data_IF_174955536381
#
_entry.id   IF_174955536381
#
_cell.length_a   1.000
_cell.length_b   1.000
_cell.length_c   1.000
_cell.angle_alpha   90.00
_cell.angle_beta   90.00
_cell.angle_gamma   90.00
#
_symmetry.space_group_name_H-M   'P 1'
#
loop_
_entity.id
_entity.type
_entity.pdbx_description
1 polymer ?
#
# COMPACT_ATOMS: atom_id res chain seq x y z
N UNK A 1 5.29 -15.15 -7.86
CA UNK A 1 6.52 -14.57 -7.66
C UNK A 1 7.14 -14.46 -6.26
N UNK A 2 8.21 -15.54 -6.07
CA UNK A 2 8.81 -15.37 -4.92
C UNK A 2 10.51 -14.96 -5.28
N UNK A 3 10.70 -14.76 -6.59
CA UNK A 3 11.99 -13.88 -7.12
C UNK A 3 11.31 -12.03 -6.75
N UNK A 4 10.03 -11.89 -6.68
CA UNK A 4 9.72 -10.48 -6.48
C UNK A 4 9.85 -9.69 -4.91
N UNK A 5 10.52 -8.94 -4.89
CA UNK A 5 10.12 -8.14 -3.35
C UNK A 5 9.01 -7.16 -3.45
N UNK A 6 8.00 -7.82 -2.60
CA UNK A 6 7.13 -6.35 -1.79
C UNK A 6 6.89 -6.02 -1.06
N UNK A 7 6.39 -4.53 -0.97
CA UNK A 7 6.42 -3.71 0.25
C UNK A 7 5.11 -3.12 0.84
N UNK A 8 4.69 -3.92 1.50
CA UNK A 8 3.20 -3.21 2.55
C UNK A 8 3.32 -2.43 2.95
N UNK A 9 2.49 -1.27 2.81
CA UNK A 9 2.60 0.38 3.56
C UNK A 9 1.24 0.38 4.05
N UNK A 10 0.95 0.16 5.30
CA UNK A 10 -0.08 0.39 6.34
C UNK A 10 -0.60 -0.25 7.47
N UNK A 11 -1.35 -0.16 8.68
CA UNK A 11 -1.65 -0.84 9.39
C UNK A 11 -2.70 -1.67 9.26
N UNK A 12 -3.41 -2.58 10.36
CA UNK A 12 -4.46 -3.12 10.58
C UNK A 12 -4.41 -4.76 9.86
N UNK A 13 -3.83 -5.08 9.92
CA UNK A 13 -2.98 -6.64 9.87
C UNK A 13 -3.15 -6.81 11.18
N UNK A 14 -3.71 -8.71 11.35
CA UNK A 14 -3.34 -9.31 12.72
C UNK A 14 -1.69 -9.81 12.68
N UNK A 15 -1.96 -9.04 14.38
CA UNK A 15 -0.75 -9.13 15.19
C UNK A 15 0.31 -10.79 14.70
N UNK A 16 -0.20 -11.72 14.11
CA UNK A 16 0.20 -12.80 13.91
C UNK A 16 0.25 -13.32 12.87
N UNK A 17 0.11 -12.04 11.66
CA UNK A 17 0.11 -12.06 10.17
C UNK A 17 1.95 -12.96 9.99
N UNK A 18 1.91 -13.74 9.45
CA UNK A 18 3.43 -14.17 8.45
C UNK A 18 3.52 -13.67 7.70
N UNK A 19 4.44 -12.51 7.40
CA UNK A 19 4.93 -12.42 6.00
C UNK A 19 5.73 -13.02 5.81
N UNK A 20 5.57 -13.25 4.47
CA UNK A 20 6.84 -13.87 3.21
C UNK A 20 8.04 -13.05 3.13
N UNK A 21 9.17 -14.21 3.32
CA UNK A 21 10.35 -13.20 3.31
C UNK A 21 11.19 -12.40 1.98
N UNK A 22 10.42 -12.24 1.20
CA UNK A 22 9.67 -11.44 0.11
C UNK A 22 8.88 -9.92 0.50
N UNK A 23 8.28 -9.88 1.61
CA UNK A 23 7.66 -8.59 1.64
C UNK A 23 8.27 -8.29 2.89
N UNK A 24 8.45 -6.86 2.63
CA UNK A 24 8.51 -5.78 3.83
C UNK A 24 7.34 -5.27 4.12
N UNK A 25 6.78 -5.45 5.51
CA UNK A 25 5.49 -4.58 6.12
C UNK A 25 6.37 -3.13 6.67
N UNK A 26 5.85 -1.90 6.63
CA UNK A 26 5.66 -1.16 7.09
C UNK A 26 4.10 -0.23 7.86
N UNK A 27 3.96 -0.22 8.92
CA UNK A 27 2.20 -0.78 9.95
C UNK A 27 2.30 1.18 9.27
N UNK A 28 2.80 2.18 9.36
CA UNK A 28 2.91 3.66 9.42
C UNK A 28 3.96 4.32 8.67
N UNK A 29 3.89 4.62 6.94
CA UNK A 29 4.68 5.52 5.98
C UNK A 29 4.30 7.09 6.24
N UNK A 30 5.17 8.09 6.53
CA UNK A 30 4.58 9.28 6.57
C UNK A 30 4.34 9.96 5.81
N UNK A 31 3.61 10.94 4.95
CA UNK A 31 3.19 11.33 4.13
C UNK A 31 4.45 12.30 3.41
N UNK A 32 5.36 12.76 3.87
CA UNK A 32 6.56 13.04 3.10
C UNK A 32 7.46 11.83 2.70
N UNK A 33 7.42 10.71 2.92
CA UNK A 33 8.06 9.41 1.83
C UNK A 33 6.78 8.99 1.00
N UNK A 34 5.55 9.10 0.95
CA UNK A 34 4.56 9.09 0.42
C UNK A 34 5.06 9.19 -1.35
N UNK A 35 6.15 10.04 -1.66
CA UNK A 35 6.47 10.60 -3.18
C UNK A 35 7.35 9.12 -3.63
N UNK A 36 8.15 8.90 -2.42
CA UNK A 36 9.22 8.08 -2.91
C UNK A 36 8.64 6.84 -2.63
N UNK A 37 7.84 6.48 -2.18
CA UNK A 37 7.24 4.96 -2.10
C UNK A 37 6.60 4.81 -3.18
N UNK A 38 5.75 5.81 -3.86
CA UNK A 38 5.04 5.62 -5.07
C UNK A 38 6.02 5.24 -6.56
N UNK A 39 6.56 6.42 -6.51
CA UNK A 39 7.73 6.45 -8.02
C UNK A 39 8.78 5.19 -7.49
N UNK A 40 9.17 4.11 -6.67
CA UNK A 40 9.77 3.60 -6.47
C UNK A 40 9.22 1.88 -7.31
N UNK A 41 7.86 1.87 -6.82
CA UNK A 41 6.93 0.47 -7.26
C UNK A 41 7.31 0.41 -8.99
N UNK A 42 7.13 -0.72 -9.65
CA UNK A 42 6.56 -0.78 -10.86
C UNK A 42 5.27 -0.79 -10.86
N UNK A 43 4.65 -1.61 -9.71
CA UNK A 43 3.05 -1.74 -9.86
C UNK A 43 2.83 -1.27 -8.41
N UNK A 44 1.38 -0.83 -8.26
CA UNK A 44 1.27 -0.41 -7.03
C UNK A 44 -0.60 -1.11 -7.34
N UNK A 45 -0.70 -1.71 -5.95
CA UNK A 45 -2.09 -2.44 -5.20
C UNK A 45 -2.50 -1.37 -4.48
N UNK A 46 -3.65 -0.82 -4.65
CA UNK A 46 -4.72 -0.05 -3.07
C UNK A 46 -5.49 -0.95 -2.74
N UNK A 47 -5.48 -1.88 -1.51
CA UNK A 47 -6.37 -2.75 -1.20
C UNK A 47 -7.05 -1.80 -0.18
N UNK A 48 -8.43 -1.80 -0.64
CA UNK A 48 -9.28 -0.80 -0.08
C UNK A 48 -10.19 -1.92 0.83
N UNK A 49 -10.12 -1.20 2.40
CA UNK A 49 -10.87 -2.12 3.33
C UNK A 49 -12.11 -2.18 3.32
N UNK A 50 -13.31 -3.20 4.13
CA UNK A 50 -14.49 -3.54 3.75
C UNK A 50 -15.10 -2.72 4.96
N UNK A 51 -14.34 -1.64 5.93
CA UNK A 51 -15.31 -0.51 6.19
C UNK A 51 -15.27 0.53 4.79
N UNK A 52 -14.34 0.71 4.34
CA UNK A 52 -13.98 1.84 3.43
C UNK A 52 -15.02 1.30 2.01
N UNK A 53 -15.50 0.28 1.75
CA UNK A 53 -16.07 -0.11 0.56
C UNK A 53 -17.33 -0.40 1.36
N UNK A 54 -17.99 -0.43 2.56
CA UNK A 54 -19.31 -0.08 3.34
C UNK A 54 -19.69 1.10 2.80
N UNK A 55 -18.90 2.22 2.90
CA UNK A 55 -19.39 3.33 3.02
C UNK A 55 -19.76 3.89 1.37
N UNK A 56 -19.52 3.31 0.53
CA UNK A 56 -19.79 3.30 -0.65
C UNK A 56 -18.57 3.72 -1.93
N UNK A 57 -18.87 4.66 -2.50
CA UNK A 57 -18.34 4.78 -4.12
C UNK A 57 -17.23 5.85 -4.38
N UNK A 58 -16.40 6.14 -2.88
CA UNK A 58 -15.22 7.60 -3.40
C UNK A 58 -13.96 6.77 -3.22
N UNK A 59 -13.88 7.25 -4.64
CA UNK A 59 -11.86 6.70 -4.68
C UNK A 59 -11.17 7.23 -3.71
N UNK A 60 -9.84 5.86 -3.19
CA UNK A 60 -9.15 6.23 -2.31
C UNK A 60 -8.07 7.35 -2.68
N UNK A 61 -7.94 8.84 -1.88
CA UNK A 61 -7.11 9.48 -2.34
C UNK A 61 -5.61 9.35 -2.24
N UNK A 62 -5.03 7.70 -1.83
CA UNK A 62 -3.98 7.52 -2.47
C UNK A 62 -3.83 6.87 -3.98
N UNK A 63 -4.73 6.51 -4.68
CA UNK A 63 -4.91 6.43 -6.36
C UNK A 63 -4.04 7.35 -6.67
N UNK A 64 -4.95 8.82 -6.31
CA UNK A 64 -4.72 10.01 -6.87
C UNK A 64 -3.46 10.23 -6.06
N UNK A 65 -2.53 10.35 -4.99
CA UNK A 65 -1.17 10.38 -4.49
C UNK A 65 -0.17 9.48 -5.77
N UNK A 66 -0.27 8.21 -6.04
CA UNK A 66 0.17 7.13 -7.01
C UNK A 66 -0.04 8.38 -8.23
N UNK A 67 -1.10 8.52 -8.87
CA UNK A 67 -0.84 8.66 -9.83
C UNK A 67 -0.13 9.41 -9.97
N UNK A 68 -0.29 11.00 -9.14
CA UNK A 68 0.61 12.26 -9.21
C UNK A 68 2.26 12.30 -9.23
N UNK A 69 2.22 10.62 -8.64
CA UNK A 69 4.06 10.36 -9.07
C UNK A 69 4.33 9.31 -9.97
N UNK A 70 3.99 9.08 -11.27
CA UNK A 70 4.00 8.35 -12.44
C UNK A 70 3.80 7.36 -12.46
N UNK A 71 2.95 6.49 -11.19
CA UNK A 71 3.19 5.00 -10.86
C UNK A 71 1.61 4.45 -11.69
#
# INVERSE_FOLDING_TARGET
MPERKFYVAGPQYPADTAWPRNVLHNPHLPPSLHPVFYSSARWQLNATRADMVAAGWSPSVRLFEAAACGA
#
